data_IF_076168544773
#
_entry.id   IF_076168544773
#
_cell.length_a   1.000
_cell.length_b   1.000
_cell.length_c   1.000
_cell.angle_alpha   90.00
_cell.angle_beta   90.00
_cell.angle_gamma   90.00
#
_symmetry.space_group_name_H-M   'P 1'
#
loop_
_entity.id
_entity.type
_entity.pdbx_description
1 polymer ?
#
# COMPACT_ATOMS: atom_id res chain seq x y z
N UNK A 1 -7.34 -10.56 -5.06
CA UNK A 1 -6.23 -9.95 -4.54
C UNK A 1 -5.08 -10.11 -3.58
N UNK A 2 -3.70 -10.44 -3.74
CA UNK A 2 -3.10 -10.60 -2.83
C UNK A 2 -1.78 -9.32 -2.33
N UNK A 3 -1.18 -9.60 -1.53
CA UNK A 3 -0.65 -8.30 -0.52
C UNK A 3 0.64 -7.62 -1.83
N UNK A 4 1.62 -9.04 -2.34
CA UNK A 4 2.40 -8.64 -3.27
C UNK A 4 1.86 -7.92 -4.26
N UNK A 5 0.32 -8.14 -5.14
CA UNK A 5 -0.36 -7.73 -5.95
C UNK A 5 -0.24 -6.07 -6.21
N UNK A 6 -1.09 -5.98 -4.13
CA UNK A 6 -1.18 -4.59 -4.04
C UNK A 6 -0.09 -3.59 -3.71
N UNK A 7 0.82 -4.14 -3.64
CA UNK A 7 1.90 -3.49 -3.42
C UNK A 7 2.90 -2.92 -4.94
N UNK A 8 2.59 -4.02 -6.11
CA UNK A 8 2.88 -3.64 -7.75
C UNK A 8 2.50 -2.38 -7.80
N UNK A 9 0.86 -2.49 -7.56
CA UNK A 9 0.13 -1.73 -8.21
C UNK A 9 0.14 -0.22 -7.61
N UNK A 10 0.50 -0.15 -6.37
CA UNK A 10 0.57 1.32 -5.38
C UNK A 10 1.88 1.49 -5.58
N UNK A 11 3.07 0.66 -6.33
CA UNK A 11 4.22 1.47 -6.91
C UNK A 11 4.01 1.70 -7.98
N UNK A 12 3.48 1.35 -9.28
CA UNK A 12 3.11 2.27 -10.38
C UNK A 12 2.06 2.65 -10.33
N UNK A 13 1.27 3.15 -9.64
CA UNK A 13 0.57 4.29 -9.67
C UNK A 13 1.47 5.69 -8.56
N UNK A 14 2.39 5.51 -7.52
CA UNK A 14 2.66 6.62 -7.60
C UNK A 14 4.03 7.10 -8.31
N UNK A 15 4.62 5.82 -9.08
CA UNK A 15 5.72 6.30 -10.60
C UNK A 15 5.00 6.81 -11.06
N UNK A 16 3.46 7.18 -11.84
CA UNK A 16 3.35 7.35 -12.89
C UNK A 16 2.73 9.10 -12.00
N UNK A 17 2.27 8.83 -10.79
CA UNK A 17 1.81 10.75 -10.32
C UNK A 17 2.87 11.65 -10.13
N UNK A 18 3.76 10.82 -9.13
CA UNK A 18 4.83 11.17 -7.92
C UNK A 18 6.15 11.43 -8.87
N UNK A 19 6.37 10.49 -10.30
CA UNK A 19 7.97 10.14 -10.61
C UNK A 19 8.37 9.40 -9.52
N UNK A 20 9.95 9.52 -9.91
CA UNK A 20 10.84 8.67 -9.18
C UNK A 20 11.00 7.38 -9.71
N UNK A 21 11.47 6.22 -9.34
CA UNK A 21 11.86 4.72 -9.75
C UNK A 21 10.94 3.89 -8.82
N UNK A 22 10.91 2.76 -9.13
CA UNK A 22 9.64 1.82 -8.52
C UNK A 22 10.66 1.28 -7.44
N UNK A 23 11.99 1.35 -7.68
CA UNK A 23 12.49 0.99 -6.15
C UNK A 23 12.31 1.88 -5.16
N UNK A 24 12.65 3.23 -5.73
CA UNK A 24 12.42 3.96 -4.60
C UNK A 24 10.91 3.67 -3.46
N UNK A 25 10.16 3.91 -4.68
CA UNK A 25 8.68 3.77 -4.13
C UNK A 25 8.40 2.48 -2.97
N UNK A 26 8.47 1.31 -4.02
CA UNK A 26 8.86 -0.18 -3.34
C UNK A 26 9.30 -0.04 -1.36
N UNK A 27 10.12 0.69 -1.40
CA UNK A 27 11.36 0.54 -0.48
C UNK A 27 10.89 1.44 0.74
N UNK A 28 9.76 2.48 0.28
CA UNK A 28 8.86 3.50 1.20
C UNK A 28 7.95 3.20 1.69
N UNK A 29 6.90 2.34 0.24
CA UNK A 29 5.51 1.11 0.70
C UNK A 29 5.72 0.24 2.06
N UNK A 30 7.16 -0.42 1.98
CA UNK A 30 7.84 -1.17 2.33
C UNK A 30 6.65 -2.87 2.24
N UNK A 31 6.51 -3.91 3.65
CA UNK A 31 5.64 -4.85 3.32
C UNK A 31 4.39 -4.62 3.78
N UNK A 32 3.34 -5.30 3.20
CA UNK A 32 2.24 -5.20 3.62
C UNK A 32 1.88 -6.29 4.64
N UNK A 33 1.66 -5.89 5.64
CA UNK A 33 1.40 -6.85 7.15
C UNK A 33 -0.41 -7.07 6.24
N UNK A 34 -0.23 -8.81 6.60
CA UNK A 34 -2.08 -8.97 6.36
C UNK A 34 -2.29 -9.62 7.61
N UNK A 35 -3.71 -9.66 8.08
CA UNK A 35 -4.08 -9.83 9.10
C UNK A 35 -5.56 -10.81 8.89
N UNK A 36 -5.59 -11.62 10.28
CA UNK A 36 -6.59 -12.75 10.30
C UNK A 36 -8.00 -12.10 9.33
N UNK A 37 -9.07 -12.13 8.43
CA UNK A 37 -10.36 -11.71 8.80
C UNK A 37 -10.96 -12.08 9.56
N UNK A 38 -11.06 -12.95 10.73
CA UNK A 38 -11.73 -13.57 12.07
C UNK A 38 -11.45 -12.06 12.53
N UNK A 39 -10.31 -11.47 13.18
CA UNK A 39 -10.26 -10.17 13.86
C UNK A 39 -9.78 -8.50 12.98
N UNK A 40 -10.05 -8.84 12.04
CA UNK A 40 -10.32 -7.95 10.72
C UNK A 40 -11.04 -7.92 9.35
N UNK A 41 -12.52 -8.32 9.46
CA UNK A 41 -13.50 -8.25 8.78
C UNK A 41 -13.59 -7.36 7.72
N UNK A 42 -12.99 -6.20 7.71
CA UNK A 42 -13.58 -5.39 6.98
C UNK A 42 -12.32 -4.54 6.74
N UNK A 43 -10.88 -4.78 7.13
CA UNK A 43 -9.93 -4.51 6.23
C UNK A 43 -8.83 -5.52 6.65
N UNK A 44 -8.14 -6.40 6.52
CA UNK A 44 -7.58 -7.21 6.73
C UNK A 44 -5.88 -6.56 6.25
N UNK A 45 -5.38 -5.68 6.32
CA UNK A 45 -4.07 -5.26 5.69
C UNK A 45 -3.77 -3.90 6.29
N UNK A 46 -2.72 -3.65 6.65
CA UNK A 46 -1.86 -2.44 6.76
C UNK A 46 -0.40 -2.31 6.10
N UNK A 47 -0.05 -1.19 5.70
CA UNK A 47 1.13 -0.87 5.32
C UNK A 47 1.75 0.43 6.48
N UNK A 48 3.14 0.90 6.66
CA UNK A 48 4.12 1.28 7.64
C UNK A 48 4.85 1.91 6.85
N UNK A 49 4.23 3.02 5.86
CA UNK A 49 5.24 4.31 4.97
C UNK A 49 6.17 4.31 5.77
N UNK A 50 7.56 4.72 5.17
CA UNK A 50 8.92 5.69 5.62
C UNK A 50 8.94 6.52 4.63
N UNK A 51 9.84 7.79 5.10
CA UNK A 51 10.19 8.61 3.72
C UNK A 51 10.18 10.21 4.39
N UNK A 52 9.85 10.99 3.54
CA UNK A 52 9.75 12.23 4.00
C UNK A 52 7.89 12.53 4.03
N UNK A 53 7.88 13.59 5.22
CA UNK A 53 6.45 14.21 5.02
C UNK A 53 5.91 13.89 3.58
N UNK A 54 6.45 14.21 2.83
CA UNK A 54 5.17 14.37 1.59
C UNK A 54 5.41 12.91 0.63
N UNK A 55 6.21 12.66 1.01
CA UNK A 55 6.21 11.10 0.81
C UNK A 55 5.27 9.91 1.26
N UNK A 56 5.35 10.26 2.79
CA UNK A 56 4.18 9.31 3.71
C UNK A 56 2.94 9.61 3.12
N UNK A 57 2.35 10.99 2.99
CA UNK A 57 1.51 11.56 2.89
C UNK A 57 1.01 10.82 1.60
N UNK A 58 1.70 11.38 0.45
CA UNK A 58 1.36 10.95 -1.10
C UNK A 58 1.04 9.32 -1.06
N UNK A 59 1.44 8.58 -0.14
CA UNK A 59 1.59 6.58 0.09
C UNK A 59 0.27 6.98 0.85
N UNK A 60 0.27 7.71 1.56
CA UNK A 60 -1.13 7.51 2.80
C UNK A 60 -2.33 7.61 2.40
N UNK A 61 -2.72 8.81 1.41
CA UNK A 61 -3.35 9.05 0.36
C UNK A 61 -4.07 8.25 -0.14
N UNK A 62 -3.01 7.62 -1.05
CA UNK A 62 -3.27 6.45 -1.94
C UNK A 62 -3.61 5.22 -1.28
N UNK A 63 -3.23 4.75 0.01
CA UNK A 63 -3.49 3.03 0.83
C UNK A 63 -4.98 3.40 1.03
N UNK A 64 -5.51 4.84 1.83
CA UNK A 64 -6.93 5.22 2.07
C UNK A 64 -7.71 5.09 1.29
N UNK A 65 -7.34 5.31 -0.38
CA UNK A 65 -8.33 5.02 -1.72
C UNK A 65 -8.47 3.69 -1.58
N UNK A 66 -7.87 2.92 -1.68
CA UNK A 66 -7.42 1.62 -2.00
C UNK A 66 -7.86 0.00 -1.29
N UNK A 67 -7.75 0.71 0.50
CA UNK A 67 -8.73 0.10 1.40
C UNK A 67 -10.37 -0.01 1.17
N UNK A 68 -10.42 1.09 0.76
CA UNK A 68 -11.77 1.14 -0.02
C UNK A 68 -12.35 -0.03 -1.26
N UNK A 69 -11.54 -0.14 -1.92
CA UNK A 69 -11.37 -0.94 -3.32
C UNK A 69 -11.08 -2.24 -2.61
N UNK A 70 -9.94 -2.57 -1.88
CA UNK A 70 -9.61 -3.55 -1.97
C UNK A 70 -9.46 -4.12 -0.32
N UNK A 71 -10.27 -4.02 0.19
CA UNK A 71 -10.51 -4.02 1.58
C UNK A 71 -9.84 -5.27 2.40
N UNK A 72 -9.56 -6.46 1.75
CA UNK A 72 -9.74 -7.67 1.55
C UNK A 72 -8.62 -8.52 1.16
N UNK A 73 -7.55 -8.88 1.10
CA UNK A 73 -6.55 -9.48 0.42
C UNK A 73 -6.62 -10.89 1.04
N UNK A 74 -5.81 -12.03 0.13
CA UNK A 74 -5.77 -13.02 0.25
C UNK A 74 -4.04 -13.31 0.46
N UNK A 75 -3.59 -14.31 0.82
CA UNK A 75 -1.84 -14.57 1.36
C UNK A 75 -1.97 -15.51 -0.05
#
# INVERSE_FOLDING_TARGET
>A
MTADKLVELIVARLVRDYGRSKHHWRRLVGPIRLYSRATHPHCNWAAAPIGTFQEIAAIETLLDDWRLRYPLLSG
#
